data_IF_360030400382
#
_entry.id   IF_360030400382
#
_cell.length_a   1.000
_cell.length_b   1.000
_cell.length_c   1.000
_cell.angle_alpha   90.00
_cell.angle_beta   90.00
_cell.angle_gamma   90.00
#
_symmetry.space_group_name_H-M   'P 1'
#
loop_
_entity.id
_entity.type
_entity.pdbx_description
1 polymer ?
#
# COMPACT_ATOMS: atom_id res chain seq x y z
N UNK A 1 20.35 -0.20 -17.72
CA UNK A 1 19.69 1.19 -17.62
C UNK A 1 18.49 0.93 -18.80
N UNK A 2 17.73 0.20 -18.12
CA UNK A 2 16.01 -0.34 -18.83
C UNK A 2 15.34 1.65 -19.23
N UNK A 3 15.10 1.70 -20.39
CA UNK A 3 14.23 2.44 -20.31
C UNK A 3 12.84 2.08 -20.49
N UNK A 4 12.65 2.61 -19.51
CA UNK A 4 10.99 2.55 -19.02
C UNK A 4 10.01 3.11 -20.04
N UNK A 5 9.17 3.06 -21.28
CA UNK A 5 8.68 3.56 -22.01
C UNK A 5 7.73 4.50 -20.99
N UNK A 6 7.99 5.91 -21.85
CA UNK A 6 7.02 7.29 -21.81
C UNK A 6 5.95 6.42 -21.69
N UNK A 7 5.18 6.09 -20.61
CA UNK A 7 3.35 5.96 -21.22
C UNK A 7 2.71 6.99 -20.58
N UNK A 8 1.25 7.15 -21.35
CA UNK A 8 0.92 8.66 -20.93
C UNK A 8 -0.05 8.62 -19.53
N UNK A 9 -0.12 9.39 -18.87
CA UNK A 9 -0.63 9.82 -17.76
C UNK A 9 -0.08 9.61 -16.71
N UNK A 10 0.46 10.77 -15.67
CA UNK A 10 0.83 11.26 -14.46
C UNK A 10 2.65 11.02 -14.53
N UNK A 11 3.29 11.84 -14.38
CA UNK A 11 5.09 11.83 -14.22
C UNK A 11 5.31 11.03 -12.98
N UNK A 12 4.78 9.58 -12.66
CA UNK A 12 4.83 8.57 -11.93
C UNK A 12 6.27 8.43 -11.59
N UNK A 13 6.97 9.72 -10.79
CA UNK A 13 8.72 9.11 -10.86
C UNK A 13 8.71 8.12 -9.56
N UNK A 14 9.34 7.08 -9.63
CA UNK A 14 9.76 6.40 -8.54
C UNK A 14 8.63 5.22 -9.10
N UNK A 15 8.56 4.44 -9.34
CA UNK A 15 7.65 2.92 -9.97
C UNK A 15 8.71 1.76 -9.47
N UNK A 16 8.38 0.64 -8.83
CA UNK A 16 8.92 -0.32 -8.38
C UNK A 16 7.86 -1.23 -8.97
N UNK A 17 8.35 -2.24 -10.00
CA UNK A 17 8.03 -3.34 -10.73
C UNK A 17 8.06 -4.98 -9.97
N UNK A 18 6.92 -5.60 -9.44
CA UNK A 18 6.90 -7.12 -9.14
C UNK A 18 6.56 -7.48 -10.11
N UNK A 19 7.32 -8.89 -10.17
CA UNK A 19 6.88 -9.94 -10.89
C UNK A 19 6.94 -9.57 -12.58
N UNK A 20 6.27 -10.10 -13.80
CA UNK A 20 6.71 -9.82 -14.92
C UNK A 20 5.23 -9.03 -15.10
N UNK A 21 4.51 -7.76 -14.95
CA UNK A 21 3.40 -7.73 -15.70
C UNK A 21 3.01 -7.61 -17.08
N UNK A 22 2.42 -8.64 -17.59
CA UNK A 22 1.86 -8.87 -19.18
C UNK A 22 1.41 -7.61 -19.25
N UNK A 23 1.56 -7.54 -20.91
CA UNK A 23 1.21 -6.64 -21.80
C UNK A 23 -0.76 -6.50 -21.83
N UNK A 24 -1.06 -5.10 -22.08
CA UNK A 24 -2.58 -4.83 -21.51
C UNK A 24 -2.53 -4.08 -20.50
N UNK A 25 -3.79 -4.50 -19.50
CA UNK A 25 -4.34 -3.82 -18.50
C UNK A 25 -3.14 -4.05 -17.48
N UNK A 26 -3.38 -2.64 -16.66
CA UNK A 26 -2.13 -2.60 -15.67
C UNK A 26 -2.62 -2.64 -14.44
N UNK A 27 -2.05 -2.62 -13.62
CA UNK A 27 -2.35 -2.59 -11.83
C UNK A 27 -1.03 -1.88 -11.25
N UNK A 28 -1.27 -0.55 -10.70
CA UNK A 28 -0.79 0.41 -10.22
C UNK A 28 -0.90 0.45 -8.38
N UNK A 29 -0.63 0.39 -7.59
CA UNK A 29 -1.02 0.49 -6.32
C UNK A 29 0.00 1.61 -5.36
N UNK A 30 -0.62 2.32 -4.57
CA UNK A 30 0.60 3.20 -3.99
C UNK A 30 1.24 2.86 -2.93
N UNK A 31 2.45 2.96 -2.60
CA UNK A 31 2.88 2.63 -1.40
C UNK A 31 2.65 1.98 -0.39
N UNK A 32 1.44 3.45 0.24
CA UNK A 32 1.14 3.81 1.28
C UNK A 32 0.02 2.40 1.61
N UNK A 33 -0.99 2.21 0.99
CA UNK A 33 -1.90 1.64 0.36
C UNK A 33 -1.23 0.09 0.33
N UNK A 34 -0.25 -0.46 -0.41
CA UNK A 34 0.68 -1.34 -0.45
C UNK A 34 0.89 -1.67 1.32
N UNK A 35 1.66 -1.13 1.84
CA UNK A 35 2.10 -1.28 3.18
C UNK A 35 1.41 -1.06 4.48
N UNK A 36 -0.13 -0.92 3.72
CA UNK A 36 -1.04 -1.19 4.94
C UNK A 36 -1.81 -1.99 4.85
N UNK A 37 -1.45 -3.00 3.83
CA UNK A 37 -1.79 -4.73 3.27
C UNK A 37 -1.22 -5.33 4.30
N UNK A 38 0.13 -4.90 4.00
CA UNK A 38 0.93 -5.84 4.46
C UNK A 38 1.71 -5.25 6.42
N UNK A 39 0.98 -4.48 6.71
CA UNK A 39 0.81 -4.37 8.13
C UNK A 39 1.14 -5.66 9.11
N UNK A 40 1.74 -5.73 9.81
CA UNK A 40 1.90 -7.03 11.06
C UNK A 40 0.76 -6.76 11.48
N UNK A 41 -0.16 -7.96 12.05
CA UNK A 41 -0.99 -8.03 12.71
C UNK A 41 -1.01 -9.81 13.19
N UNK A 42 -2.05 -9.49 14.27
CA UNK A 42 -2.19 -11.09 14.92
C UNK A 42 -3.85 -11.39 14.15
N UNK A 43 -4.59 -10.94 13.14
CA UNK A 43 -5.08 -11.35 12.80
C UNK A 43 -5.40 -12.04 11.69
N UNK A 44 -6.24 -13.27 11.80
CA UNK A 44 -5.67 -14.50 10.68
C UNK A 44 -6.27 -14.46 9.47
N UNK A 45 -7.22 -13.35 9.35
CA UNK A 45 -8.04 -12.74 8.15
C UNK A 45 -8.06 -11.15 8.31
N UNK A 46 -7.93 -10.59 7.42
CA UNK A 46 -8.40 -9.63 6.76
C UNK A 46 -9.10 -8.94 5.36
N UNK A 47 -10.14 -8.42 5.65
CA UNK A 47 -10.54 -7.55 3.91
C UNK A 47 -10.40 -6.25 4.21
N UNK A 48 -9.86 -5.51 2.82
CA UNK A 48 -9.22 -4.32 2.84
C UNK A 48 -10.48 -3.76 1.33
N UNK A 49 -11.11 -2.73 1.52
CA UNK A 49 -11.45 -2.17 0.54
C UNK A 49 -10.39 -1.11 -0.56
N UNK A 50 -10.18 -1.41 -1.40
CA UNK A 50 -9.25 -0.46 -2.46
C UNK A 50 -10.08 1.08 -3.10
N UNK A 51 -9.51 1.80 -2.62
CA UNK A 51 -10.08 3.50 -3.38
C UNK A 51 -9.36 3.35 -4.24
N UNK A 52 -9.13 4.52 -5.11
CA UNK A 52 -8.75 4.93 -6.31
C UNK A 52 -9.58 5.38 -7.63
N UNK A 53 -8.93 5.11 -8.66
CA UNK A 53 -9.71 5.20 -10.22
C UNK A 53 -8.70 4.72 -10.94
N UNK A 54 -9.45 4.66 -12.15
CA UNK A 54 -9.20 4.09 -13.40
C UNK A 54 -9.13 5.19 -14.51
N UNK A 55 -7.89 4.92 -15.30
CA UNK A 55 -7.45 5.58 -16.47
C UNK A 55 -7.55 4.43 -17.73
N UNK A 56 -7.92 5.26 -18.75
CA UNK A 56 -8.00 4.44 -20.11
C UNK A 56 -7.16 4.94 -21.44
N UNK A 57 -6.11 4.73 -21.65
CA UNK A 57 -5.09 5.08 -22.74
C UNK A 57 -4.72 4.19 -24.23
N UNK A 58 -5.06 4.43 -24.87
CA UNK A 58 -5.01 3.63 -26.37
C UNK A 58 -6.07 2.07 -26.63
N UNK A 59 -6.73 2.27 -25.57
CA UNK A 59 -7.52 0.98 -25.05
C UNK A 59 -7.10 -0.04 -24.27
N UNK A 60 -5.75 0.38 -23.17
CA UNK A 60 -4.88 -0.24 -21.97
C UNK A 60 -5.90 0.29 -20.80
N UNK A 61 -6.71 -0.12 -20.15
CA UNK A 61 -6.95 0.47 -18.98
C UNK A 61 -5.65 0.53 -17.89
N UNK A 62 -5.74 1.12 -16.91
CA UNK A 62 -4.33 1.17 -15.54
C UNK A 62 -6.16 1.36 -14.41
N UNK A 63 -5.64 0.54 -13.23
CA UNK A 63 -5.86 0.89 -12.24
C UNK A 63 -5.55 1.22 -11.47
N UNK A 64 -5.59 2.28 -10.72
CA UNK A 64 -5.23 3.32 -9.58
C UNK A 64 -5.41 2.74 -8.26
N UNK A 65 -4.43 2.35 -7.30
CA UNK A 65 -5.14 1.58 -5.72
C UNK A 65 -4.08 2.93 -4.98
N UNK A 66 -4.91 3.95 -4.83
CA UNK A 66 -4.33 4.94 -4.14
C UNK A 66 -4.41 5.06 -2.51
N UNK A 67 -6.02 4.11 -2.27
CA UNK A 67 -5.35 3.48 -0.56
C UNK A 67 -6.40 2.49 0.03
N UNK A 68 -5.81 1.65 1.06
CA UNK A 68 -6.73 0.45 1.74
C UNK A 68 -7.93 1.05 2.64
N UNK A 69 -8.50 0.69 2.78
CA UNK A 69 -9.66 0.79 3.68
C UNK A 69 -9.59 -0.67 4.70
N UNK A 70 -9.18 -0.94 5.77
CA UNK A 70 -9.67 -2.40 6.72
C UNK A 70 -11.06 -2.33 6.34
N UNK A 71 -11.49 -3.42 6.32
CA UNK A 71 -13.17 -3.65 6.49
C UNK A 71 -13.09 -4.13 7.95
N UNK A 72 -13.32 -3.65 9.37
CA UNK A 72 -13.27 -3.84 10.63
C UNK A 72 -14.78 -5.02 10.45
N UNK A 73 -14.44 -6.15 12.07
CA UNK A 73 -15.68 -6.75 11.87
C UNK A 73 -15.90 -7.44 10.97
N UNK A 74 -15.32 -7.97 9.89
CA UNK A 74 -15.86 -8.90 9.08
C UNK A 74 -16.19 -10.27 9.31
N UNK A 75 -17.33 -10.53 9.24
CA UNK A 75 -17.65 -12.07 9.39
C UNK A 75 -16.82 -12.70 8.22
N UNK A 76 -16.15 -14.06 8.85
CA UNK A 76 -16.16 -15.53 7.76
C UNK A 76 -17.20 -16.51 7.56
N UNK A 77 -16.96 -17.36 7.15
CA UNK A 77 -17.45 -18.57 7.03
C UNK A 77 -16.38 -19.35 5.91
N UNK A 78 -16.02 -20.94 6.42
CA UNK A 78 -15.04 -21.09 5.65
C UNK A 78 -13.75 -20.36 5.04
N UNK A 79 -13.37 -19.29 5.35
CA UNK A 79 -12.26 -18.47 5.12
C UNK A 79 -12.88 -17.26 4.13
N UNK A 80 -14.21 -17.60 3.94
CA UNK A 80 -14.78 -16.68 2.79
C UNK A 80 -15.11 -15.20 3.82
N UNK A 81 -14.98 -14.12 3.14
CA UNK A 81 -16.15 -13.02 3.73
C UNK A 81 -17.41 -13.15 3.57
N UNK A 82 -18.29 -12.56 4.88
CA UNK A 82 -19.53 -12.47 4.09
C UNK A 82 -19.84 -10.63 4.33
N UNK A 83 -20.14 -10.58 3.09
CA UNK A 83 -20.41 -9.16 3.08
C UNK A 83 -21.94 -9.20 3.45
N UNK A 84 -22.01 -8.12 4.21
CA UNK A 84 -23.37 -7.64 4.76
C UNK A 84 -23.52 -6.27 4.94
N UNK A 85 -24.71 -5.55 5.50
CA UNK A 85 -25.26 -4.26 5.46
C UNK A 85 -24.49 -3.43 6.59
N UNK A 86 -23.67 -4.27 7.70
CA UNK A 86 -22.33 -4.13 8.50
C UNK A 86 -21.49 -3.57 8.26
N UNK A 87 -21.31 -4.66 7.70
CA UNK A 87 -19.09 -3.86 6.40
C UNK A 87 -19.40 -3.03 5.70
N UNK A 88 -20.38 -3.12 4.84
CA UNK A 88 -20.52 -1.75 4.03
C UNK A 88 -20.88 -0.45 4.55
N UNK A 89 -21.65 -0.26 5.67
CA UNK A 89 -22.11 0.51 6.30
C UNK A 89 -20.56 1.69 7.02
N UNK A 90 -19.52 0.74 7.75
CA UNK A 90 -18.52 0.99 8.47
C UNK A 90 -17.74 1.76 6.62
N UNK A 91 -17.80 0.73 6.05
CA UNK A 91 -16.70 1.13 4.63
C UNK A 91 -17.12 2.72 3.94
N UNK A 92 -18.38 2.41 4.08
CA UNK A 92 -19.12 4.20 3.19
C UNK A 92 -19.02 4.95 4.36
N UNK A 93 -18.77 4.86 5.35
CA UNK A 93 -18.82 6.17 6.47
C UNK A 93 -17.48 6.52 6.72
N UNK A 94 -16.21 5.57 6.57
CA UNK A 94 -15.25 6.06 5.95
C UNK A 94 -14.75 7.11 4.66
N UNK A 95 -15.32 6.06 3.21
CA UNK A 95 -15.34 7.22 2.36
C UNK A 95 -15.99 8.02 2.20
N UNK A 96 -16.94 8.62 2.82
CA UNK A 96 -18.00 9.68 3.08
C UNK A 96 -16.61 11.08 3.34
N UNK A 97 -16.10 10.40 4.47
CA UNK A 97 -15.05 11.51 5.76
C UNK A 97 -13.79 11.28 4.49
N UNK A 98 -13.15 10.07 4.09
CA UNK A 98 -11.82 10.88 3.60
C UNK A 98 -11.67 10.24 2.02
N UNK A 99 -12.70 10.00 1.47
CA UNK A 99 -12.04 9.82 0.28
C UNK A 99 -13.58 10.05 -0.84
N UNK A 100 -13.99 11.80 -1.06
CA UNK A 100 -15.21 12.27 -1.68
C UNK A 100 -14.57 11.85 -3.60
N UNK A 101 -13.15 11.96 -3.59
CA UNK A 101 -13.02 12.02 -5.36
C UNK A 101 -12.36 10.38 -5.37
N UNK A 102 -12.47 9.50 -4.70
CA UNK A 102 -12.00 8.63 -5.25
C UNK A 102 -12.94 7.10 -5.28
N UNK A 103 -12.85 6.36 -6.55
CA UNK A 103 -13.86 5.07 -6.21
C UNK A 103 -13.43 3.96 -5.66
N UNK A 104 -14.50 2.86 -5.56
CA UNK A 104 -13.60 1.68 -5.05
C UNK A 104 -12.94 1.18 -6.56
N UNK A 105 -12.10 1.07 -6.51
CA UNK A 105 -11.38 0.01 -7.54
C UNK A 105 -11.34 -1.36 -7.25
N UNK A 106 -11.53 -1.85 -6.00
CA UNK A 106 -11.42 -3.55 -5.78
C UNK A 106 -11.35 -3.66 -4.61
N UNK A 107 -10.92 -5.00 -3.87
CA UNK A 107 -10.69 -5.53 -2.74
C UNK A 107 -9.41 -6.18 -2.32
N UNK A 108 -9.23 -6.37 -1.09
CA UNK A 108 -8.07 -7.40 -0.67
C UNK A 108 -8.51 -8.28 0.46
N UNK A 109 -8.35 -9.64 -0.05
CA UNK A 109 -8.36 -10.88 1.27
C UNK A 109 -6.95 -11.19 1.80
N UNK A 110 -7.05 -10.95 3.17
CA UNK A 110 -5.31 -11.50 3.38
C UNK A 110 -5.99 -12.67 4.22
N UNK A 111 -5.48 -14.30 4.26
CA UNK A 111 -5.57 -15.50 4.72
C UNK A 111 -4.27 -15.97 5.19
N UNK A 112 -3.53 -15.79 6.11
CA UNK A 112 -2.67 -16.37 6.98
C UNK A 112 -2.54 -18.08 7.07
N UNK A 113 -1.55 -18.53 6.01
CA UNK A 113 -0.99 -19.82 6.29
C UNK A 113 -2.16 -20.74 5.32
N UNK A 114 -2.62 -19.43 3.94
CA UNK A 114 -3.59 -20.56 3.20
C UNK A 114 -3.18 -19.37 1.89
N UNK A 115 -2.52 -20.68 0.66
CA UNK A 115 -2.12 -20.07 -0.63
C UNK A 115 -3.80 -19.55 -1.12
N UNK A 116 -3.02 -18.08 -1.59
CA UNK A 116 -3.93 -17.16 -2.08
C UNK A 116 -4.07 -17.36 -3.76
N UNK A 117 -5.26 -18.83 -3.49
CA UNK A 117 -5.73 -19.14 -5.04
C UNK A 117 -7.07 -18.44 -5.12
N UNK A 118 -7.38 -17.49 -6.40
CA UNK A 118 -8.79 -17.98 -6.99
C UNK A 118 -9.91 -19.17 -6.77
N UNK A 119 -11.15 -19.38 -6.23
CA UNK A 119 -11.73 -20.25 -5.83
C UNK A 119 -13.30 -19.79 -6.66
N UNK A 120 -14.01 -20.68 -6.81
CA UNK A 120 -15.09 -20.45 -7.09
C UNK A 120 -16.26 -19.34 -6.66
N UNK A 121 -16.05 -19.89 -5.60
CA UNK A 121 -16.58 -18.73 -4.45
C UNK A 121 -16.69 -17.48 -4.39
N UNK A 122 -14.86 -17.50 -3.91
CA UNK A 122 -13.91 -16.09 -4.16
C UNK A 122 -14.55 -15.23 -5.62
N UNK A 123 -14.37 -15.95 -6.95
CA UNK A 123 -15.04 -15.43 -7.98
C UNK A 123 -16.29 -14.78 -7.65
N UNK A 124 -17.32 -16.04 -7.31
CA UNK A 124 -18.60 -15.13 -7.44
C UNK A 124 -18.72 -13.98 -6.46
N UNK A 125 -18.20 -13.88 -5.18
CA UNK A 125 -18.37 -12.76 -4.25
C UNK A 125 -18.02 -11.54 -4.66
N UNK A 126 -16.48 -11.82 -5.61
CA UNK A 126 -16.11 -10.67 -6.43
C UNK A 126 -17.33 -10.24 -7.24
N UNK A 127 -18.08 -10.70 -8.06
CA UNK A 127 -18.55 -10.76 -9.04
C UNK A 127 -20.07 -10.00 -8.11
N UNK A 128 -20.45 -10.72 -7.54
CA UNK A 128 -21.77 -10.12 -6.91
C UNK A 128 -21.40 -8.89 -6.01
N UNK A 129 -20.55 -8.55 -5.14
CA UNK A 129 -19.83 -7.15 -4.73
C UNK A 129 -19.12 -5.96 -5.45
N UNK A 130 -18.72 -6.59 -6.27
CA UNK A 130 -17.54 -5.83 -6.87
C UNK A 130 -17.33 -6.48 -8.71
N UNK A 131 -18.47 -6.42 -9.34
CA UNK A 131 -18.78 -6.11 -10.79
C UNK A 131 -18.17 -5.64 -11.58
N UNK A 132 -17.77 -4.29 -11.34
CA UNK A 132 -17.25 -3.21 -12.28
C UNK A 132 -16.05 -3.84 -13.41
N UNK A 133 -16.30 -3.83 -14.41
CA UNK A 133 -14.96 -4.57 -15.13
C UNK A 133 -13.71 -4.35 -15.14
N UNK A 134 -13.14 -3.46 -14.58
CA UNK A 134 -11.81 -2.48 -14.16
C UNK A 134 -11.51 -3.44 -12.32
N UNK A 135 -12.75 -3.71 -12.08
CA UNK A 135 -12.54 -3.88 -10.73
C UNK A 135 -11.38 -4.82 -10.40
N UNK A 136 -10.03 -4.89 -9.25
CA UNK A 136 -9.19 -5.59 -8.98
C UNK A 136 -10.06 -6.70 -7.42
N UNK A 137 -9.11 -7.77 -7.30
CA UNK A 137 -9.14 -8.69 -6.32
C UNK A 137 -7.77 -8.82 -5.75
N UNK A 138 -6.88 -8.64 -4.85
CA UNK A 138 -5.95 -8.96 -3.99
C UNK A 138 -5.73 -10.15 -3.20
N UNK A 139 -5.17 -11.00 -3.40
CA UNK A 139 -5.14 -12.64 -2.20
C UNK A 139 -3.85 -12.62 -2.13
N UNK A 140 -3.78 -12.48 -0.87
CA UNK A 140 -2.70 -12.43 -0.21
C UNK A 140 -2.58 -13.65 1.06
N UNK A 141 -1.21 -14.26 0.98
CA UNK A 141 -0.92 -15.35 2.68
C UNK A 141 0.04 -14.24 3.08
N UNK A 142 -0.19 -13.42 4.07
CA UNK A 142 0.52 -13.01 4.61
C UNK A 142 1.89 -13.58 5.81
N UNK A 143 1.88 -14.39 5.46
CA UNK A 143 2.75 -15.31 6.41
C UNK A 143 3.75 -15.93 5.43
N UNK A 144 3.36 -16.12 4.13
CA UNK A 144 4.05 -17.10 3.17
C UNK A 144 4.66 -15.88 2.46
N UNK A 145 4.43 -15.02 2.20
CA UNK A 145 4.65 -13.88 1.30
C UNK A 145 4.25 -13.71 0.35
N UNK A 146 3.03 -14.66 -0.24
CA UNK A 146 2.52 -14.98 -1.57
C UNK A 146 1.26 -13.90 -1.90
N UNK A 147 1.13 -13.63 -2.99
CA UNK A 147 0.54 -12.37 -3.22
C UNK A 147 0.10 -11.90 -4.79
N UNK A 148 -1.01 -12.17 -5.29
CA UNK A 148 -1.52 -11.97 -6.22
C UNK A 148 -2.74 -11.69 -7.08
N UNK A 149 -2.56 -10.08 -7.71
CA UNK A 149 -3.45 -9.64 -8.26
C UNK A 149 -4.65 -10.18 -9.57
N UNK A 150 -5.61 -10.10 -9.06
CA UNK A 150 -6.87 -11.01 -10.22
C UNK A 150 -7.42 -9.38 -10.49
N UNK A 151 -7.66 -9.85 -11.98
CA UNK A 151 -8.48 -8.96 -12.70
C UNK A 151 -9.35 -9.57 -13.99
N UNK A 152 -10.41 -8.84 -14.40
CA UNK A 152 -10.96 -9.57 -15.68
C UNK A 152 -10.39 -9.62 -16.84
N UNK A 153 -10.84 -10.53 -17.27
CA UNK A 153 -10.05 -11.69 -18.64
C UNK A 153 -11.56 -11.95 -19.43
N UNK A 154 -12.34 -11.14 -20.45
CA UNK A 154 -13.54 -11.26 -20.50
C UNK A 154 -14.34 -11.68 -19.23
N UNK A 155 -15.42 -12.88 -18.99
CA UNK A 155 -15.81 -12.91 -17.88
C UNK A 155 -15.60 -13.95 -16.78
N UNK A 156 -14.18 -13.80 -16.96
CA UNK A 156 -13.76 -14.81 -15.19
C UNK A 156 -12.62 -13.69 -14.90
N UNK A 157 -12.10 -13.64 -13.45
CA UNK A 157 -11.25 -13.48 -13.12
C UNK A 157 -9.79 -14.10 -13.62
N UNK A 158 -8.45 -13.34 -13.95
CA UNK A 158 -7.38 -13.94 -13.84
C UNK A 158 -6.09 -13.41 -13.06
N UNK A 159 -5.16 -14.67 -12.90
CA UNK A 159 -4.16 -13.43 -12.30
C UNK A 159 -3.64 -12.83 -12.92
N UNK A 160 -2.54 -11.60 -12.49
CA UNK A 160 -1.83 -10.99 -12.69
C UNK A 160 -0.45 -11.29 -12.70
N UNK A 161 0.54 -11.59 -13.77
CA UNK A 161 1.74 -12.04 -13.31
C UNK A 161 2.88 -11.18 -12.34
N UNK A 162 2.34 -9.71 -12.65
CA UNK A 162 2.73 -8.50 -11.91
C UNK A 162 2.03 -6.93 -11.88
N UNK A 163 2.76 -6.07 -10.97
CA UNK A 163 2.00 -4.99 -10.54
C UNK A 163 3.20 -4.21 -10.44
N UNK A 164 2.52 -2.60 -10.60
CA UNK A 164 3.56 -1.88 -10.08
C UNK A 164 3.55 -1.01 -8.84
N UNK A 165 4.21 -0.95 -7.98
CA UNK A 165 4.25 0.33 -6.63
C UNK A 165 4.75 1.45 -7.14
N UNK A 166 4.18 2.46 -6.69
CA UNK A 166 4.27 4.00 -7.50
C UNK A 166 4.32 4.59 -5.29
N UNK A 167 4.68 5.96 -6.10
CA UNK A 167 4.80 6.61 -4.52
C UNK A 167 4.06 8.07 -5.03
N UNK A 168 3.09 8.54 -4.85
CA UNK A 168 2.78 9.61 -4.95
C UNK A 168 3.56 10.32 -3.97
N UNK A 169 3.56 11.93 -4.72
CA UNK A 169 4.07 12.96 -4.14
C UNK A 169 3.18 14.08 -3.26
N UNK A 170 4.04 13.44 -2.10
CA UNK A 170 3.26 13.73 -0.80
C UNK A 170 4.05 15.53 -1.29
N UNK A 171 3.50 16.02 -1.51
CA UNK A 171 3.90 17.81 -1.51
C UNK A 171 3.97 18.18 0.19
N UNK A 172 4.52 17.97 0.81
CA UNK A 172 4.56 17.95 2.11
C UNK A 172 5.37 19.53 1.94
N UNK A 173 5.13 20.35 1.54
CA UNK A 173 5.68 21.99 1.93
C UNK A 173 6.41 21.38 3.24
N UNK A 174 7.26 20.89 3.96
CA UNK A 174 7.70 21.17 5.13
C UNK A 174 7.82 22.82 5.44
N UNK A 175 6.84 23.30 5.97
CA UNK A 175 7.19 24.66 6.47
C UNK A 175 8.06 24.10 7.33
N UNK A 176 9.18 24.78 7.60
CA UNK A 176 10.13 24.78 8.50
C UNK A 176 9.44 26.07 9.02
N UNK A 177 9.59 25.61 10.37
CA UNK A 177 8.50 27.33 10.91
C UNK A 177 10.05 28.50 10.45
N UNK A 178 10.18 29.50 10.51
CA UNK A 178 11.40 30.98 10.35
C UNK A 178 11.48 30.67 11.83
N UNK A 179 12.43 29.78 12.40
CA UNK A 179 13.22 30.22 13.37
C UNK A 179 14.04 31.15 13.24
N UNK A 180 13.75 32.14 13.86
CA UNK A 180 14.60 33.47 13.68
C UNK A 180 15.73 33.16 15.19
N UNK A 181 16.71 32.22 14.42
CA UNK A 181 17.99 32.18 15.43
C UNK A 181 18.52 33.70 15.80
N UNK A 182 18.13 34.21 16.93
CA UNK A 182 18.41 35.09 17.29
C UNK A 182 19.67 35.18 18.20
N UNK A 183 21.35 35.40 17.43
CA UNK A 183 22.42 35.04 17.66
C UNK A 183 22.85 35.87 19.33
N UNK A 184 22.72 35.68 20.44
CA UNK A 184 23.16 35.80 21.00
C UNK A 184 24.38 37.08 21.06
N UNK A 185 24.23 38.37 21.18
CA UNK A 185 25.12 39.37 21.26
C UNK A 185 26.32 39.14 22.36
N UNK A 186 27.72 38.78 22.03
CA UNK A 186 28.87 39.20 22.71
C UNK A 186 28.92 39.72 23.94
N UNK A 187 28.74 38.82 24.92
CA UNK A 187 28.91 39.40 25.98
C UNK A 187 28.29 38.51 27.26
N UNK A 188 27.76 37.36 27.08
CA UNK A 188 27.17 36.78 28.45
C UNK A 188 27.72 35.30 28.84
N UNK A 189 28.63 34.96 29.31
CA UNK A 189 29.36 33.35 29.36
C UNK A 189 27.57 32.89 30.56
N UNK A 190 27.05 32.30 29.68
CA UNK A 190 26.13 31.30 30.58
C UNK A 190 26.50 29.96 29.66
N UNK A 191 26.21 29.13 30.42
CA UNK A 191 26.30 27.58 30.09
C UNK A 191 25.25 27.08 29.00
N UNK A 192 25.88 26.11 28.15
CA UNK A 192 25.30 25.76 27.04
C UNK A 192 24.20 24.60 27.94
N UNK A 193 23.02 24.23 27.53
CA UNK A 193 22.73 23.76 28.16
C UNK A 193 22.44 21.81 27.65
N UNK A 194 22.70 20.52 29.40
CA UNK A 194 23.01 19.41 29.16
C UNK A 194 22.24 18.01 27.72
N UNK A 195 21.42 19.16 26.77
CA UNK A 195 21.18 18.58 25.81
C UNK A 195 21.85 18.28 24.56
N UNK A 196 22.56 18.87 24.92
CA UNK A 196 23.97 18.66 23.03
C UNK A 196 24.84 17.38 23.62
N UNK A 197 24.93 16.73 24.60
CA UNK A 197 25.49 15.44 25.48
C UNK A 197 24.59 14.46 24.85
N UNK A 198 24.08 14.32 24.59
CA UNK A 198 22.67 12.95 24.52
C UNK A 198 22.89 12.42 22.91
N UNK A 199 23.02 13.79 21.82
CA UNK A 199 23.18 13.51 20.87
C UNK A 199 24.32 12.82 20.06
N UNK A 200 25.40 12.85 20.68
CA UNK A 200 27.48 12.12 20.41
C UNK A 200 26.91 11.00 21.13
N UNK A 201 26.20 9.97 22.15
CA UNK A 201 26.50 9.01 22.37
C UNK A 201 25.58 8.25 21.81
N UNK A 202 24.64 8.70 21.00
CA UNK A 202 23.44 7.56 19.85
C UNK A 202 24.49 7.61 18.67
N UNK A 203 25.80 7.94 18.45
CA UNK A 203 26.38 8.06 16.87
C UNK A 203 27.51 7.03 17.56
N UNK A 204 27.55 7.25 18.67
CA UNK A 204 29.00 6.12 18.96
C UNK A 204 28.54 4.59 19.20
N UNK A 205 27.46 4.23 19.04
CA UNK A 205 27.16 3.17 19.66
C UNK A 205 26.52 2.31 18.09
N UNK A 206 26.12 3.10 16.77
CA UNK A 206 26.00 2.24 15.77
C UNK A 206 27.17 1.86 15.14
N UNK A 207 28.68 2.35 15.23
CA UNK A 207 29.49 1.99 14.99
C UNK A 207 30.33 0.76 15.18
N UNK A 208 29.91 0.32 16.86
CA UNK A 208 31.06 -0.97 17.55
C UNK A 208 30.06 -2.18 16.81
N UNK A 209 28.95 -1.79 16.50
CA UNK A 209 28.50 -3.14 16.14
C UNK A 209 28.63 -3.81 14.79
N UNK A 210 29.44 -3.19 13.90
CA UNK A 210 29.66 -3.45 12.36
C UNK A 210 31.23 -4.22 12.74
N UNK A 211 31.86 -4.28 13.63
CA UNK A 211 33.43 -4.99 13.47
C UNK A 211 33.31 -6.26 14.34
N UNK A 212 32.26 -6.65 15.02
CA UNK A 212 32.25 -7.91 15.69
C UNK A 212 31.77 -9.10 14.92
N UNK A 213 31.44 -9.04 13.73
CA UNK A 213 30.97 -9.96 12.65
C UNK A 213 31.77 -10.96 11.79
N UNK A 214 33.18 -10.26 12.00
CA UNK A 214 34.27 -11.06 10.94
C UNK A 214 35.37 -11.60 11.90
N UNK A 215 35.17 -12.01 13.12
CA UNK A 215 36.03 -12.70 13.73
C UNK A 215 36.18 -13.93 14.22
N UNK A 216 34.87 -14.48 14.13
CA UNK A 216 35.02 -16.23 14.40
C UNK A 216 34.27 -17.03 12.52
N UNK A 217 35.35 -17.23 12.06
CA UNK A 217 35.43 -18.37 10.90
C UNK A 217 37.00 -18.48 10.81
#
# INVERSE_FOLDING_TARGET
MIDIAEGPGRDLKNIRQIGTPAEGDRIYIENAAYARVHEETYEERRVFIFMGHTECEQGVYMTFVEAAIPVRDMEFSQNLPRWGTHAWSDVFREIKRSYENSIIVGWALDCKGYPPRLTAELEAIHREQFGGAHQVLFLMDSMEGEEYFYLHKGNRLQPKNGFYIYYARELHEIRIPDVTIELPRRGTRQMLPEILTESKKAVSYTHLRAHETLANL
#
